data_IF_378781392179
#
_entry.id   IF_378781392179
#
_cell.length_a   1.000
_cell.length_b   1.000
_cell.length_c   1.000
_cell.angle_alpha   90.00
_cell.angle_beta   90.00
_cell.angle_gamma   90.00
#
_symmetry.space_group_name_H-M   'P 1'
#
loop_
_entity.id
_entity.type
_entity.pdbx_description
1 polymer ?
#
# COMPACT_ATOMS: atom_id res chain seq x y z
N UNK A 1 -31.53 17.44 -12.47
CA UNK A 1 -30.41 16.44 -12.63
C UNK A 1 -29.75 15.56 -11.94
N UNK A 2 -29.90 14.53 -12.05
CA UNK A 2 -29.25 13.11 -10.95
C UNK A 2 -27.61 13.27 -11.67
N UNK A 3 -26.61 14.07 -10.91
CA UNK A 3 -25.37 13.75 -11.47
C UNK A 3 -24.68 12.00 -11.23
N UNK A 4 -24.64 11.32 -12.67
CA UNK A 4 -24.29 9.94 -12.44
C UNK A 4 -22.87 9.67 -12.15
N UNK A 5 -22.30 10.60 -11.76
CA UNK A 5 -20.65 10.56 -11.30
C UNK A 5 -20.13 9.91 -10.48
N UNK A 6 -20.91 9.62 -9.52
CA UNK A 6 -20.59 9.52 -8.40
C UNK A 6 -19.86 7.87 -7.99
N UNK A 7 -20.91 6.92 -8.82
CA UNK A 7 -20.84 5.43 -8.48
C UNK A 7 -19.26 5.07 -9.11
N UNK A 8 -19.11 5.28 -9.99
CA UNK A 8 -18.14 5.06 -11.22
C UNK A 8 -16.67 4.76 -10.49
N UNK A 9 -16.45 6.34 -9.92
CA UNK A 9 -15.19 6.69 -8.86
C UNK A 9 -14.78 6.03 -8.01
N UNK A 10 -15.64 5.88 -6.96
CA UNK A 10 -15.73 4.80 -5.77
C UNK A 10 -15.29 3.53 -6.18
N UNK A 11 -15.88 3.01 -7.17
CA UNK A 11 -15.35 1.39 -7.74
C UNK A 11 -14.19 1.15 -8.07
N UNK A 12 -13.91 2.95 -8.65
CA UNK A 12 -12.49 2.73 -9.40
C UNK A 12 -11.07 2.74 -8.14
N UNK A 13 -11.47 3.55 -7.03
CA UNK A 13 -10.36 4.21 -6.08
C UNK A 13 -10.48 2.57 -5.43
N UNK A 14 -11.99 1.98 -5.11
CA UNK A 14 -11.47 0.47 -4.43
C UNK A 14 -11.06 -0.40 -5.44
N UNK A 15 -10.90 -0.15 -6.87
CA UNK A 15 -10.34 -1.04 -7.38
C UNK A 15 -8.86 -0.12 -7.87
N UNK A 16 -8.42 1.22 -7.18
CA UNK A 16 -6.75 1.13 -6.93
C UNK A 16 -6.39 0.13 -5.55
N UNK A 17 -6.87 0.28 -4.73
CA UNK A 17 -6.77 -0.94 -3.88
C UNK A 17 -6.82 -2.53 -4.41
N UNK A 18 -8.11 -2.49 -4.91
CA UNK A 18 -8.25 -3.95 -5.69
C UNK A 18 -7.67 -4.58 -7.24
N UNK A 19 -7.17 -3.78 -7.64
CA UNK A 19 -6.03 -3.54 -8.60
C UNK A 19 -4.52 -3.99 -8.30
N UNK A 20 -4.29 -3.96 -6.78
CA UNK A 20 -3.10 -4.76 -5.58
C UNK A 20 -3.85 -6.27 -4.91
N UNK A 21 -4.87 -5.79 -4.69
CA UNK A 21 -5.44 -6.89 -3.91
C UNK A 21 -7.04 -7.05 -4.42
N UNK A 22 -6.91 -8.05 -5.80
CA UNK A 22 -8.39 -8.63 -5.08
C UNK A 22 -8.79 -8.98 -7.18
N UNK A 23 -8.98 -10.34 -6.99
CA UNK A 23 -10.23 -11.10 -7.23
C UNK A 23 -10.35 -12.30 -6.12
N UNK A 24 -11.36 -12.46 -6.34
CA UNK A 24 -12.30 -13.34 -5.50
C UNK A 24 -11.66 -14.78 -4.96
N UNK A 25 -11.72 -15.08 -4.00
CA UNK A 25 -12.29 -16.19 -3.13
C UNK A 25 -11.85 -16.14 -1.69
N UNK A 26 -13.08 -16.47 -1.08
CA UNK A 26 -12.99 -16.33 0.52
C UNK A 26 -11.65 -17.39 1.35
N UNK A 27 -10.87 -17.07 1.93
CA UNK A 27 -10.02 -17.39 2.50
C UNK A 27 -9.15 -16.96 3.43
N UNK A 28 -9.91 -16.69 5.27
CA UNK A 28 -9.00 -15.89 5.74
C UNK A 28 -7.73 -16.59 6.10
N UNK A 29 -6.11 -15.97 5.56
CA UNK A 29 -4.87 -16.29 5.77
C UNK A 29 -4.77 -15.64 7.24
N UNK A 30 -5.39 -15.91 8.55
CA UNK A 30 -4.21 -16.36 9.41
C UNK A 30 -3.32 -16.83 9.39
N UNK A 31 -2.11 -15.56 9.02
CA UNK A 31 -0.67 -16.63 9.38
C UNK A 31 0.08 -15.69 8.18
N UNK A 32 1.75 -15.44 8.49
CA UNK A 32 2.41 -15.03 7.71
C UNK A 32 2.30 -15.47 6.68
N UNK A 33 1.79 -14.14 5.34
CA UNK A 33 2.12 -14.74 3.72
C UNK A 33 3.51 -15.08 3.33
N UNK A 34 3.86 -16.34 3.04
CA UNK A 34 5.80 -16.32 2.44
C UNK A 34 5.53 -16.38 0.85
N UNK A 35 6.29 -15.71 -0.27
CA UNK A 35 6.26 -15.77 -1.65
C UNK A 35 7.63 -16.30 -1.88
N UNK A 36 7.90 -17.23 -2.57
CA UNK A 36 9.26 -18.02 -2.67
C UNK A 36 10.36 -17.73 -1.72
N UNK A 37 9.69 -17.73 -0.33
CA UNK A 37 10.70 -17.75 0.85
C UNK A 37 10.81 -16.34 1.53
N UNK A 38 10.31 -15.37 1.16
CA UNK A 38 9.67 -14.22 1.25
C UNK A 38 8.81 -13.77 2.14
N UNK A 39 8.69 -12.92 3.33
CA UNK A 39 7.97 -12.78 3.83
C UNK A 39 6.50 -11.54 2.74
N UNK A 40 5.27 -11.74 2.97
CA UNK A 40 5.15 -10.64 2.15
C UNK A 40 3.68 -9.78 3.62
N UNK A 41 3.67 -8.79 3.81
CA UNK A 41 2.80 -8.09 4.28
C UNK A 41 0.99 -7.56 3.87
N UNK A 42 0.69 -8.85 3.06
CA UNK A 42 -0.87 -8.14 2.69
C UNK A 42 -1.98 -7.28 3.37
N UNK A 43 -2.28 -6.56 2.64
CA UNK A 43 -3.72 -6.18 3.68
C UNK A 43 -4.84 -7.05 4.09
N UNK A 44 -5.59 -6.50 5.11
CA UNK A 44 -6.54 -7.73 5.41
C UNK A 44 -7.06 -8.12 4.09
N UNK A 45 -7.58 -9.29 3.92
CA UNK A 45 -8.93 -9.85 3.14
C UNK A 45 -8.08 -10.16 1.55
N UNK A 46 -6.99 -9.84 1.20
CA UNK A 46 -6.01 -9.96 0.92
C UNK A 46 -5.22 -11.10 0.38
N UNK A 47 -5.94 -11.47 -0.92
CA UNK A 47 -5.78 -12.69 -1.46
C UNK A 47 -4.52 -11.95 -2.36
N UNK A 48 -2.76 -12.64 -2.27
CA UNK A 48 -1.90 -12.24 -3.21
C UNK A 48 -1.98 -14.00 -4.47
N UNK A 49 -1.54 -12.72 -5.83
CA UNK A 49 -1.66 -13.72 -7.06
C UNK A 49 -0.74 -13.65 -7.49
N UNK A 50 -0.02 -15.30 -7.77
CA UNK A 50 1.45 -14.86 -8.20
C UNK A 50 2.05 -15.21 -9.17
N UNK A 51 0.45 -15.30 -10.83
CA UNK A 51 0.51 -15.98 -11.79
C UNK A 51 1.70 -14.70 -12.48
N UNK A 52 1.18 -13.51 -12.39
CA UNK A 52 2.01 -12.34 -13.10
C UNK A 52 2.86 -11.45 -12.12
N UNK A 53 3.04 -11.92 -10.71
CA UNK A 53 4.16 -11.05 -10.12
C UNK A 53 5.44 -11.08 -10.82
N UNK A 54 5.86 -10.21 -10.44
CA UNK A 54 7.40 -9.91 -10.60
C UNK A 54 7.57 -8.65 -10.00
N UNK A 55 8.83 -9.29 -8.91
CA UNK A 55 9.35 -8.41 -7.83
C UNK A 55 10.37 -7.22 -8.37
N UNK A 56 10.35 -6.33 -8.28
CA UNK A 56 11.02 -5.08 -8.12
C UNK A 56 11.86 -5.19 -6.85
N UNK A 57 12.68 -5.04 -7.48
CA UNK A 57 13.90 -4.10 -6.43
C UNK A 57 14.38 -3.07 -6.25
N UNK A 58 13.75 -2.26 -5.50
CA UNK A 58 14.29 -0.50 -5.14
C UNK A 58 15.09 -0.29 -4.13
N UNK A 59 15.95 -1.23 -3.56
CA UNK A 59 17.14 -0.74 -2.84
C UNK A 59 18.03 0.08 -4.27
N UNK A 60 18.47 -0.06 -5.18
CA UNK A 60 19.53 0.82 -6.79
C UNK A 60 19.00 1.96 -6.23
N UNK A 61 17.42 2.30 -5.91
CA UNK A 61 17.31 3.94 -5.96
C UNK A 61 17.67 4.61 -4.96
N UNK A 62 18.27 3.92 -3.68
CA UNK A 62 18.90 4.52 -2.15
C UNK A 62 19.85 5.56 -2.67
N UNK A 63 20.84 5.05 -3.77
CA UNK A 63 22.18 5.54 -4.12
C UNK A 63 21.64 6.62 -5.33
N UNK A 64 20.53 7.12 -5.29
CA UNK A 64 20.36 8.21 -5.94
C UNK A 64 19.18 9.26 -5.76
N UNK A 65 19.61 10.22 -5.58
CA UNK A 65 18.56 11.52 -4.63
C UNK A 65 17.34 11.96 -5.50
N UNK A 66 16.22 11.88 -5.46
CA UNK A 66 14.83 12.01 -6.30
C UNK A 66 14.39 13.62 -5.57
N UNK A 67 14.12 14.55 -6.50
CA UNK A 67 14.37 15.89 -6.05
C UNK A 67 12.52 15.89 -5.84
N UNK A 68 11.61 15.06 -5.88
CA UNK A 68 10.20 15.16 -5.77
C UNK A 68 9.83 14.97 -4.14
N UNK A 69 9.17 15.91 -3.53
CA UNK A 69 8.52 16.02 -2.37
C UNK A 69 6.68 15.45 -2.55
N UNK A 70 7.08 14.29 -2.02
CA UNK A 70 5.45 13.39 -2.57
C UNK A 70 4.69 13.70 -0.99
N UNK A 71 3.66 14.05 -1.36
CA UNK A 71 1.89 13.95 -0.20
C UNK A 71 2.14 12.31 0.05
N UNK A 72 2.69 11.94 1.19
CA UNK A 72 2.53 10.68 1.70
C UNK A 72 1.11 9.96 1.84
N UNK A 73 0.03 10.93 1.93
CA UNK A 73 -1.27 10.58 2.67
C UNK A 73 -1.69 9.87 1.09
N UNK A 74 -1.60 8.80 0.77
CA UNK A 74 -2.87 8.12 -0.17
C UNK A 74 -4.24 8.36 -0.28
N UNK A 75 -4.81 8.57 1.42
CA UNK A 75 -6.24 8.90 1.16
C UNK A 75 -6.53 10.33 1.17
N UNK A 76 -5.66 11.26 1.00
CA UNK A 76 -6.28 12.87 0.52
C UNK A 76 -6.77 12.97 -1.07
N UNK A 77 -6.63 11.85 -1.53
CA UNK A 77 -7.30 11.52 -3.00
C UNK A 77 -8.99 11.04 -2.58
N UNK A 78 -9.39 10.48 -1.49
CA UNK A 78 -10.70 10.31 -1.66
C UNK A 78 -11.47 10.93 -1.02
N UNK A 79 -13.09 10.90 -1.36
CA UNK A 79 -13.78 11.66 -0.57
C UNK A 79 -13.93 11.69 1.20
N UNK A 80 -14.85 12.77 2.01
CA UNK A 80 -14.87 12.25 3.22
C UNK A 80 -15.97 11.42 3.92
N UNK A 81 -16.91 11.18 2.56
CA UNK A 81 -17.62 9.24 3.00
C UNK A 81 -17.29 8.50 2.66
N UNK A 82 -16.32 8.47 2.03
CA UNK A 82 -15.15 6.95 1.55
C UNK A 82 -13.97 6.74 2.97
N UNK A 83 -13.27 8.09 3.79
CA UNK A 83 -12.69 8.04 4.36
C UNK A 83 -14.07 7.74 5.62
N UNK A 84 -14.87 8.15 5.98
CA UNK A 84 -15.73 7.65 7.01
C UNK A 84 -16.00 5.96 7.04
N UNK A 85 -16.45 6.13 5.63
CA UNK A 85 -16.85 3.99 5.60
C UNK A 85 -15.70 3.83 5.80
N UNK A 86 -14.30 4.14 5.73
CA UNK A 86 -12.73 2.94 5.72
C UNK A 86 -12.75 2.93 7.85
N UNK A 87 -12.82 4.40 8.03
CA UNK A 87 -12.78 4.55 9.69
C UNK A 87 -14.02 3.25 10.50
N UNK A 88 -15.13 3.51 9.93
CA UNK A 88 -16.19 2.97 10.70
C UNK A 88 -16.39 1.02 9.99
N UNK A 89 -16.43 1.32 8.80
CA UNK A 89 -17.13 -0.11 8.19
C UNK A 89 -15.25 -0.87 7.91
N UNK A 90 -14.52 -0.73 7.58
CA UNK A 90 -12.95 -1.30 7.34
C UNK A 90 -12.40 -1.05 8.29
N UNK A 91 -12.84 -1.68 9.21
CA UNK A 91 -11.65 -1.05 10.67
C UNK A 91 -10.13 -1.64 10.76
N UNK A 92 -10.10 -2.78 10.06
CA UNK A 92 -8.93 -3.65 9.49
C UNK A 92 -8.00 -2.88 9.19
N UNK A 93 -8.28 -3.04 7.59
CA UNK A 93 -7.96 -1.57 6.56
C UNK A 93 -7.57 -0.93 6.82
N UNK A 94 -8.28 0.26 7.62
CA UNK A 94 -8.18 1.41 8.30
C UNK A 94 -6.88 1.23 9.15
N UNK A 95 -7.02 0.60 10.09
CA UNK A 95 -5.85 -0.23 10.84
C UNK A 95 -4.71 0.06 9.94
N UNK A 96 -3.91 -1.39 9.21
CA UNK A 96 -3.36 -1.47 8.25
C UNK A 96 -2.80 -0.47 7.58
N UNK A 97 -3.58 0.31 7.27
CA UNK A 97 -3.06 2.04 6.62
C UNK A 97 -2.83 2.58 7.45
N UNK A 98 -2.93 3.16 8.52
CA UNK A 98 -2.49 3.80 9.90
C UNK A 98 -1.30 3.06 10.38
N UNK A 99 -1.09 2.10 9.99
CA UNK A 99 0.69 1.60 10.22
C UNK A 99 1.63 1.65 9.40
N UNK A 100 0.83 1.58 7.96
CA UNK A 100 2.07 2.24 6.90
C UNK A 100 2.21 3.27 6.74
N UNK A 101 1.04 4.28 7.33
CA UNK A 101 2.07 5.83 7.69
C UNK A 101 2.96 5.95 8.77
N UNK A 102 2.23 5.15 9.96
CA UNK A 102 3.58 5.82 10.97
C UNK A 102 4.63 4.91 10.67
N UNK A 103 4.82 4.13 9.62
CA UNK A 103 6.08 3.55 9.34
C UNK A 103 6.67 4.42 8.12
N UNK A 104 6.11 5.24 7.51
CA UNK A 104 6.77 5.89 6.55
C UNK A 104 7.40 7.56 7.51
N UNK A 105 6.44 7.60 8.04
CA UNK A 105 6.79 8.80 9.03
C UNK A 105 8.12 8.40 10.01
N UNK A 106 8.73 7.28 10.22
CA UNK A 106 9.78 7.11 10.65
C UNK A 106 10.65 6.74 9.54
N UNK A 107 11.13 7.20 8.65
CA UNK A 107 12.01 6.64 7.20
C UNK A 107 12.68 8.18 6.89
N UNK A 108 14.03 8.25 6.51
CA UNK A 108 14.79 8.85 6.54
C UNK A 108 14.47 10.11 5.55
N UNK A 109 14.74 11.29 5.79
CA UNK A 109 14.42 12.22 4.01
C UNK A 109 15.27 11.71 3.22
N UNK A 110 16.33 11.33 3.24
CA UNK A 110 16.91 10.60 2.20
C UNK A 110 16.27 9.46 1.84
N UNK A 111 15.60 8.64 2.82
CA UNK A 111 14.74 7.43 1.85
C UNK A 111 13.33 8.27 0.88
N UNK A 112 13.02 9.43 1.76
CA UNK A 112 11.74 10.03 1.41
C UNK A 112 11.98 10.54 0.03
N UNK A 113 13.41 10.94 -0.22
CA UNK A 113 13.46 11.54 -1.22
C UNK A 113 13.85 10.54 -2.27
N UNK A 114 14.55 9.91 -2.10
CA UNK A 114 14.72 8.88 -2.76
C UNK A 114 13.17 7.50 -3.57
N UNK A 115 12.64 7.41 -2.59
CA UNK A 115 11.60 6.91 -3.16
C UNK A 115 10.16 7.43 -3.32
N UNK A 116 9.47 6.93 -4.26
CA UNK A 116 8.25 7.27 -4.14
C UNK A 116 7.18 7.16 -3.10
N UNK A 117 6.11 7.31 -3.06
CA UNK A 117 4.69 7.01 -2.24
C UNK A 117 4.35 5.45 -2.89
N UNK A 118 4.40 5.10 -4.12
CA UNK A 118 3.94 4.15 -4.36
C UNK A 118 5.06 2.91 -4.47
N UNK A 119 6.46 3.45 -4.55
CA UNK A 119 7.69 2.12 -3.91
C UNK A 119 7.34 2.21 -2.89
N UNK A 120 7.18 3.34 -1.90
CA UNK A 120 6.85 2.68 -0.75
C UNK A 120 6.07 1.86 0.08
N UNK A 121 4.79 2.26 -0.52
CA UNK A 121 3.81 0.89 -0.53
C UNK A 121 4.25 -0.23 -1.23
N UNK A 122 4.82 -0.31 -2.14
CA UNK A 122 5.51 -1.71 -2.62
C UNK A 122 5.94 -2.59 -1.62
N UNK A 123 7.15 -1.47 -1.31
CA UNK A 123 8.39 -2.49 -0.39
C UNK A 123 7.18 -2.71 1.01
N UNK A 124 6.99 -1.75 1.47
CA UNK A 124 5.82 -2.04 3.02
C UNK A 124 5.08 -3.37 2.68
N UNK A 125 4.30 -3.97 1.12
CA UNK A 125 3.70 -5.18 1.02
C UNK A 125 4.43 -5.84 0.98
N UNK A 126 5.37 -5.94 0.08
CA UNK A 126 5.91 -7.34 -0.64
C UNK A 126 7.51 -6.91 -0.48
N UNK A 127 8.53 -6.23 0.31
CA UNK A 127 9.56 -6.22 0.11
C UNK A 127 10.12 -5.72 2.07
N UNK A 128 9.50 -7.05 2.72
CA UNK A 128 9.76 -6.82 4.58
C UNK A 128 11.09 -6.62 4.67
N UNK A 129 12.25 -7.79 3.85
CA UNK A 129 13.79 -7.67 3.99
C UNK A 129 13.91 -5.80 4.37
N UNK A 130 13.75 -5.31 2.89
CA UNK A 130 14.51 -3.64 2.42
C UNK A 130 13.40 -3.15 3.46
N UNK A 131 12.24 -3.18 3.42
CA UNK A 131 11.41 -2.41 4.51
C UNK A 131 12.07 -2.41 5.84
N UNK A 132 12.49 -3.27 6.17
CA UNK A 132 13.09 -3.15 7.96
C UNK A 132 14.44 -2.77 7.76
N UNK A 133 15.52 -2.64 6.17
CA UNK A 133 16.81 -1.90 6.40
C UNK A 133 16.59 -0.41 6.11
N UNK A 134 15.55 0.11 5.47
CA UNK A 134 15.23 1.38 5.50
C UNK A 134 14.95 1.99 6.97
N UNK A 135 14.49 1.64 8.20
CA UNK A 135 14.40 2.39 9.20
C UNK A 135 16.44 2.88 9.61
N UNK A 136 17.30 2.14 8.93
CA UNK A 136 18.69 2.36 9.40
C UNK A 136 19.53 3.35 8.20
N UNK A 137 18.64 3.98 7.40
CA UNK A 137 19.40 4.76 5.82
C UNK A 137 19.57 5.72 6.71
#
# INVERSE_FOLDING_TARGET
MKNKVSKGIVQLCCMIFTLFVCATATAQQTGKFTYQGKEVNLPPDAVFRSRNFKFIDYSEKLSTVATESLTKDFMSDFSKEDIHNFKTKYQDEYAYYQEALAYFVKLSDRVNKSLTVKELWYIYIYDQELKNKLLYF
#
